data_IF_197123926414
#
_entry.id   IF_197123926414
#
_cell.length_a   1.000
_cell.length_b   1.000
_cell.length_c   1.000
_cell.angle_alpha   90.00
_cell.angle_beta   90.00
_cell.angle_gamma   90.00
#
_symmetry.space_group_name_H-M   'P 1'
#
loop_
_entity.id
_entity.type
_entity.pdbx_description
1 polymer ?
#
# COMPACT_ATOMS: atom_id res chain seq x y z
N UNK A 1 40.29 -11.38 -19.98
CA UNK A 1 39.51 -11.12 -21.09
C UNK A 1 38.01 -10.54 -20.23
N UNK A 2 37.37 -9.34 -20.38
CA UNK A 2 36.64 -8.71 -20.43
C UNK A 2 35.83 -8.66 -18.64
N UNK A 3 36.01 -7.77 -18.31
CA UNK A 3 35.39 -7.22 -17.39
C UNK A 3 33.70 -6.53 -18.13
N UNK A 4 32.72 -7.49 -17.70
CA UNK A 4 31.74 -7.23 -17.77
C UNK A 4 31.13 -5.61 -17.66
N UNK A 5 31.01 -5.15 -18.41
CA UNK A 5 30.29 -3.72 -18.72
C UNK A 5 29.11 -3.75 -17.84
N UNK A 6 28.63 -2.87 -16.46
CA UNK A 6 27.97 -2.74 -15.72
C UNK A 6 26.69 -1.77 -16.95
N UNK A 7 25.38 -2.33 -17.34
CA UNK A 7 24.95 -1.77 -17.75
C UNK A 7 24.67 -0.33 -16.96
N UNK A 8 24.28 0.96 -17.75
CA UNK A 8 24.13 2.12 -17.11
C UNK A 8 22.37 2.40 -16.62
N UNK A 9 22.88 2.04 -15.27
CA UNK A 9 21.82 2.73 -14.45
C UNK A 9 20.91 3.19 -14.87
N UNK A 10 19.59 3.19 -15.05
CA UNK A 10 18.67 4.11 -15.64
C UNK A 10 18.84 5.12 -14.99
N UNK A 11 19.23 6.71 -15.43
CA UNK A 11 19.76 7.94 -15.08
C UNK A 11 17.85 8.40 -14.33
N UNK A 12 17.75 8.47 -13.42
CA UNK A 12 16.92 8.64 -12.14
C UNK A 12 15.72 10.11 -12.52
N UNK A 13 15.64 10.42 -14.28
CA UNK A 13 14.87 11.82 -15.07
C UNK A 13 13.45 11.99 -14.26
N UNK A 14 12.79 10.73 -13.84
CA UNK A 14 11.86 10.70 -13.22
C UNK A 14 11.98 11.14 -11.88
N UNK A 15 12.71 12.09 -11.11
CA UNK A 15 12.62 12.34 -10.21
C UNK A 15 13.01 14.12 -9.89
N UNK A 16 13.52 14.43 -11.50
CA UNK A 16 13.36 15.79 -10.94
C UNK A 16 12.74 16.26 -12.12
N UNK A 17 11.61 15.37 -12.76
CA UNK A 17 10.62 16.24 -13.16
C UNK A 17 9.36 17.10 -12.29
N UNK A 18 9.15 18.13 -12.68
CA UNK A 18 8.64 19.40 -11.75
C UNK A 18 6.91 19.03 -11.96
N UNK A 19 6.52 18.27 -12.70
CA UNK A 19 4.94 17.51 -13.09
C UNK A 19 5.14 16.05 -13.31
N UNK A 20 5.09 15.44 -12.41
CA UNK A 20 5.19 13.90 -12.51
C UNK A 20 3.84 13.71 -13.21
N UNK A 21 4.16 12.35 -14.09
CA UNK A 21 2.60 11.99 -14.90
C UNK A 21 2.03 11.57 -13.71
N UNK A 22 0.17 11.90 -13.97
CA UNK A 22 -0.42 11.04 -13.07
C UNK A 22 -0.67 9.55 -12.90
N UNK A 23 -1.08 9.00 -11.91
CA UNK A 23 -0.76 7.56 -11.96
C UNK A 23 -1.97 6.92 -12.30
N UNK A 24 -1.83 5.98 -13.13
CA UNK A 24 -2.82 5.10 -13.68
C UNK A 24 -4.13 4.21 -12.56
N UNK A 25 -4.87 3.16 -12.74
CA UNK A 25 -5.43 2.57 -11.83
C UNK A 25 -4.98 1.14 -11.45
N UNK A 26 -3.55 0.74 -11.97
CA UNK A 26 -3.05 -0.21 -11.76
C UNK A 26 -1.84 0.46 -10.96
N UNK A 27 -0.88 1.34 -11.36
CA UNK A 27 0.00 1.81 -10.55
C UNK A 27 -0.92 2.39 -9.05
N UNK A 28 -1.66 2.88 -8.73
CA UNK A 28 -3.10 3.24 -7.44
C UNK A 28 -2.99 2.00 -7.06
N UNK A 29 -3.49 0.55 -7.32
CA UNK A 29 -4.07 -0.71 -6.81
C UNK A 29 -2.70 -1.34 -6.41
N UNK A 30 -1.43 -0.87 -6.89
CA UNK A 30 -0.22 -1.90 -6.55
C UNK A 30 0.21 -0.87 -5.32
N UNK A 31 0.08 0.20 -5.30
CA UNK A 31 0.94 1.55 -4.31
C UNK A 31 -0.42 1.11 -2.82
N UNK A 32 -1.14 0.97 -3.45
CA UNK A 32 -2.55 0.52 -2.07
C UNK A 32 -1.99 -0.76 -1.44
N UNK A 33 -1.75 -1.87 -1.98
CA UNK A 33 -0.94 -2.83 -1.51
C UNK A 33 0.01 -3.24 -1.17
N UNK A 34 0.81 -2.39 -1.41
CA UNK A 34 2.54 -2.55 -1.48
C UNK A 34 2.57 -1.99 0.45
N UNK A 35 2.92 -3.09 1.18
CA UNK A 35 3.45 -2.75 2.30
C UNK A 35 2.05 -3.48 3.10
N UNK A 36 1.16 -3.57 2.26
CA UNK A 36 0.22 -4.88 2.94
C UNK A 36 0.68 -6.03 3.22
N UNK A 37 0.84 -6.39 5.01
CA UNK A 37 1.09 -7.66 5.12
C UNK A 37 -0.14 -8.55 4.92
N UNK A 38 0.44 -9.98 5.21
CA UNK A 38 -0.39 -11.01 4.73
C UNK A 38 -1.57 -10.94 6.02
N UNK A 39 -1.66 -10.29 7.21
CA UNK A 39 -2.20 -10.40 8.36
C UNK A 39 -3.06 -8.73 7.92
N UNK A 40 -2.91 -7.66 7.05
CA UNK A 40 -3.54 -6.30 7.48
C UNK A 40 -5.07 -6.12 6.87
N UNK A 41 -5.32 -7.35 6.37
CA UNK A 41 -7.07 -7.48 5.83
C UNK A 41 -7.60 -8.21 7.38
N UNK A 42 -7.11 -9.44 7.90
CA UNK A 42 -7.61 -9.46 8.71
C UNK A 42 -7.62 -8.96 9.92
N UNK A 43 -6.78 -8.49 10.28
CA UNK A 43 -6.23 -6.86 11.38
C UNK A 43 -7.54 -6.33 11.40
N UNK A 44 -7.77 -5.57 10.20
CA UNK A 44 -8.71 -4.53 10.08
C UNK A 44 -10.26 -5.15 10.14
N UNK A 45 -10.67 -6.47 9.86
CA UNK A 45 -11.71 -7.25 10.04
C UNK A 45 -11.89 -7.54 11.68
N UNK A 46 -11.44 -7.42 12.25
CA UNK A 46 -11.91 -8.08 13.79
C UNK A 46 -11.22 -6.59 14.70
N UNK A 47 -10.79 -5.61 14.10
CA UNK A 47 -11.62 -4.32 14.52
C UNK A 47 -12.31 -3.81 14.26
N UNK A 48 -12.70 -4.10 13.34
CA UNK A 48 -14.62 -3.43 12.87
C UNK A 48 -15.72 -4.30 13.83
N UNK A 49 -15.35 -6.02 13.79
CA UNK A 49 -15.80 -6.48 14.42
C UNK A 49 -15.96 -6.45 16.00
N UNK A 50 -14.93 -6.03 16.47
CA UNK A 50 -14.74 -5.09 17.95
C UNK A 50 -15.55 -4.12 18.29
N UNK A 51 -15.24 -3.16 17.18
CA UNK A 51 -16.26 -1.64 17.47
C UNK A 51 -17.70 -2.06 17.09
N UNK A 52 -18.50 -3.19 16.62
CA UNK A 52 -19.56 -3.33 16.31
C UNK A 52 -19.82 -4.03 17.56
N UNK A 53 -19.39 -5.32 18.10
CA UNK A 53 -20.02 -5.78 19.24
C UNK A 53 -19.66 -4.85 20.53
N UNK A 54 -19.07 -4.17 20.39
CA UNK A 54 -18.96 -2.87 21.74
C UNK A 54 -20.44 -1.92 21.95
N UNK A 55 -20.69 -2.23 20.50
CA UNK A 55 -21.83 -0.91 20.30
C UNK A 55 -23.28 -1.87 20.67
N UNK A 56 -23.41 -3.08 20.13
CA UNK A 56 -24.33 -4.09 20.65
C UNK A 56 -24.22 -4.48 21.89
N UNK A 57 -23.22 -4.44 23.02
CA UNK A 57 -23.27 -4.29 24.37
C UNK A 57 -23.73 -3.31 24.82
N UNK A 58 -23.48 -2.21 24.21
CA UNK A 58 -23.93 -0.48 25.17
C UNK A 58 -25.44 -0.55 24.48
N UNK A 59 -26.09 -1.20 23.61
CA UNK A 59 -27.18 -1.32 23.29
C UNK A 59 -27.91 -2.38 24.07
N UNK A 60 -27.39 -3.36 24.24
CA UNK A 60 -28.40 -4.22 24.99
C UNK A 60 -27.61 -4.12 26.82
N UNK A 61 -27.20 -3.81 27.39
CA UNK A 61 -26.80 -3.04 28.73
C UNK A 61 -27.32 -1.65 29.13
N UNK A 62 -27.63 -0.59 28.38
CA UNK A 62 -28.58 0.69 28.27
C UNK A 62 -29.88 0.52 28.68
#
# INVERSE_FOLDING_TARGET
RRYRTMAPEPEDDFLNEKNPRPLDEDDIALLKTYGLGPYSNSIKKVEKEIKEMAKKINDLCG
#
